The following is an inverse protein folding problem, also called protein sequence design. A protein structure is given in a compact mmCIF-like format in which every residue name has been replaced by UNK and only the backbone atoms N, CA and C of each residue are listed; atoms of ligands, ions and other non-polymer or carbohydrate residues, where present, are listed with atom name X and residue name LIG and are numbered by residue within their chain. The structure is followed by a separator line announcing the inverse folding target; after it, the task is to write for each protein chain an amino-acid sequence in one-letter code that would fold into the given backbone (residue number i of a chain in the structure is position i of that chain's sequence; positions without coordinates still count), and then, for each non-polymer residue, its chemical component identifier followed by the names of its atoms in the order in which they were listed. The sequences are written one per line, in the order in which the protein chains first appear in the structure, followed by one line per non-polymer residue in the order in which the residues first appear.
data_IF_126654092630
#
_entry.id   IF_126654092630
#
_cell.length_a   1.000
_cell.length_b   1.000
_cell.length_c   1.000
_cell.angle_alpha   90.00
_cell.angle_beta   90.00
_cell.angle_gamma   90.00
#
_symmetry.space_group_name_H-M   'P 1'
#
loop_
_entity.id
_entity.type
_entity.pdbx_description
1 polymer ?
#
# COMPACT_ATOMS: atom_id res chain seq x y z
N UNK A 1 18.49 -7.88 5.77
CA UNK A 1 17.28 -8.79 6.60
C UNK A 1 16.21 -8.99 5.86
N UNK A 2 15.65 -10.22 5.13
CA UNK A 2 14.17 -10.51 4.67
C UNK A 2 13.37 -9.96 5.79
N UNK A 3 12.51 -9.17 4.88
CA UNK A 3 11.47 -8.60 6.02
C UNK A 3 10.62 -9.55 5.82
N UNK A 4 10.27 -10.03 7.27
CA UNK A 4 9.00 -11.30 7.61
C UNK A 4 7.87 -10.68 6.94
N UNK A 5 7.40 -11.81 6.40
CA UNK A 5 6.31 -11.93 5.17
C UNK A 5 4.87 -12.17 6.11
N UNK A 6 5.30 -12.53 7.37
CA UNK A 6 4.29 -12.40 8.17
C UNK A 6 3.80 -10.77 9.04
N UNK A 7 2.54 -11.12 9.27
CA UNK A 7 1.71 -9.40 9.38
C UNK A 7 0.91 -10.31 10.66
N UNK A 8 0.78 -11.30 11.12
CA UNK A 8 0.15 -11.21 12.08
C UNK A 8 -0.25 -10.38 13.28
N UNK A 9 0.99 -9.92 13.48
CA UNK A 9 1.24 -9.11 14.74
C UNK A 9 0.64 -7.58 14.52
N UNK A 10 0.38 -6.96 13.34
CA UNK A 10 0.20 -5.83 12.97
C UNK A 10 -1.50 -5.66 13.03
N UNK A 11 -1.84 -4.30 13.93
CA UNK A 11 -2.65 -3.86 14.29
C UNK A 11 -3.67 -2.73 14.04
N UNK A 12 -2.77 -1.77 13.90
CA UNK A 12 -2.42 -0.67 12.93
C UNK A 12 -1.97 -0.49 11.22
N UNK A 13 -3.10 -0.63 10.68
CA UNK A 13 -2.83 -0.64 9.04
C UNK A 13 -2.83 1.23 8.90
N UNK A 14 -1.68 1.68 8.05
CA UNK A 14 -1.26 2.91 7.63
C UNK A 14 -1.99 2.87 6.27
N UNK A 15 -2.85 3.59 4.82
CA UNK A 15 -3.36 4.03 3.80
C UNK A 15 -2.77 4.92 3.22
N UNK A 16 -2.11 4.80 2.33
CA UNK A 16 -1.44 6.61 1.87
C UNK A 16 -2.62 6.60 1.05
N UNK A 17 -2.88 8.08 1.10
CA UNK A 17 -3.98 8.93 0.44
C UNK A 17 -3.37 9.24 -0.51
N UNK A 18 -3.08 8.43 -1.47
CA UNK A 18 -2.32 8.55 -2.91
C UNK A 18 -2.92 7.58 -3.91
N UNK A 19 -2.67 7.89 -5.30
CA UNK A 19 -2.60 6.99 -6.18
C UNK A 19 -4.31 6.52 -6.34
N UNK A 20 -3.94 4.86 -6.14
CA UNK A 20 -5.13 4.08 -6.10
C UNK A 20 -6.51 4.21 -5.13
N UNK A 21 -5.71 4.93 -4.34
CA UNK A 21 -6.24 5.41 -2.94
C UNK A 21 -8.16 5.41 -3.02
N UNK A 22 -7.73 6.66 -4.49
CA UNK A 22 -8.83 7.55 -4.38
C UNK A 22 -10.10 6.02 -5.75
N UNK A 23 -9.74 5.45 -6.19
CA UNK A 23 -10.67 4.02 -6.68
C UNK A 23 -10.73 2.95 -5.58
N UNK A 24 -9.72 3.26 -4.65
CA UNK A 24 -9.88 1.32 -3.89
C UNK A 24 -10.06 2.00 -2.42
N UNK A 25 -9.87 3.04 -2.13
CA UNK A 25 -9.80 3.12 -0.58
C UNK A 25 -10.89 2.74 -0.08
N UNK A 26 -12.24 2.99 -0.33
CA UNK A 26 -13.11 1.93 0.39
C UNK A 26 -13.12 0.92 1.06
N UNK A 27 -12.45 0.12 -0.37
CA UNK A 27 -12.47 -1.29 -0.65
C UNK A 27 -11.67 -1.63 0.35
N UNK A 28 -10.27 -1.10 0.33
CA UNK A 28 -9.09 -1.09 1.58
C UNK A 28 -9.30 -1.27 2.79
N UNK A 29 -10.19 0.22 3.48
CA UNK A 29 -10.82 0.43 4.14
C UNK A 29 -11.73 -0.65 5.28
N UNK A 30 -12.32 -0.61 4.36
CA UNK A 30 -13.79 -2.29 4.69
C UNK A 30 -12.85 -3.32 4.96
N UNK A 31 -11.84 -4.05 3.91
CA UNK A 31 -11.64 -4.87 3.99
C UNK A 31 -10.58 -5.34 5.64
N UNK A 32 -10.20 -4.21 6.03
CA UNK A 32 -8.76 -3.95 6.93
C UNK A 32 -9.82 -4.33 8.41
N UNK A 33 -10.55 -3.56 8.22
CA UNK A 33 -11.86 -3.26 9.28
C UNK A 33 -12.76 -4.37 9.53
N UNK A 34 -12.71 -4.92 8.63
CA UNK A 34 -13.53 -6.43 8.65
C UNK A 34 -12.93 -7.40 9.24
N UNK A 35 -11.43 -7.29 8.84
CA UNK A 35 -10.65 -8.69 9.44
C UNK A 35 -10.29 -7.88 11.26
N UNK A 36 -10.81 -7.00 11.74
CA UNK A 36 -10.18 -6.29 13.02
C UNK A 36 -9.24 -5.53 12.83
N UNK A 37 -9.15 -4.66 11.81
CA UNK A 37 -7.81 -4.16 11.68
C UNK A 37 -8.11 -2.83 12.51
N UNK A 38 -7.38 -1.55 12.84
CA UNK A 38 -7.52 -0.17 12.89
C UNK A 38 -6.59 0.44 11.73
N UNK A 39 -8.12 1.68 10.92
CA UNK A 39 -7.20 1.82 10.09
C UNK A 39 -7.13 3.15 9.86
N UNK A 40 -5.43 3.95 9.70
CA UNK A 40 -4.61 5.25 9.50
C UNK A 40 -4.68 5.72 8.32
N UNK A 41 -6.09 6.26 7.92
CA UNK A 41 -5.30 6.97 6.55
C UNK A 41 -4.74 8.45 6.39
N UNK A 42 -3.67 8.25 6.11
CA UNK A 42 -2.97 9.97 5.70
C UNK A 42 -3.67 10.72 5.98
N UNK A 43 -3.54 11.92 5.98
CA UNK A 43 -4.30 13.41 5.92
C UNK A 43 -4.49 13.66 4.52
N UNK A 44 -5.42 14.77 4.26
CA UNK A 44 -5.12 15.36 2.73
C UNK A 44 -3.66 15.97 2.13
N UNK A 45 -3.47 15.57 0.87
CA UNK A 45 -2.06 16.05 0.67
C UNK A 45 -2.20 18.04 1.10
N UNK A 46 -0.76 17.86 1.93
CA UNK A 46 -0.46 19.43 1.59
C UNK A 46 1.15 19.80 1.41
N UNK A 47 1.60 21.06 2.05
CA UNK A 47 3.13 21.54 1.51
C UNK A 47 4.29 20.21 2.12
N UNK A 48 3.56 19.53 3.56
CA UNK A 48 4.45 19.49 4.11
C UNK A 48 4.71 17.80 3.62
N UNK A 49 3.64 17.27 3.32
CA UNK A 49 3.56 15.99 2.83
C UNK A 49 3.95 16.39 0.98
N UNK A 50 3.92 16.66 0.17
CA UNK A 50 4.67 17.21 -1.13
C UNK A 50 6.04 17.29 -0.90
N UNK A 51 6.43 18.30 -0.01
CA UNK A 51 7.91 18.39 0.20
C UNK A 51 8.36 17.23 0.71
N UNK A 52 8.01 16.03 1.50
CA UNK A 52 8.50 15.15 2.20
C UNK A 52 8.79 14.46 0.99
N UNK A 53 7.95 14.32 0.19
CA UNK A 53 8.32 13.40 -0.94
C UNK A 53 8.85 13.40 -2.02
N UNK A 54 9.37 15.07 -2.14
CA UNK A 54 9.94 15.67 -3.19
C UNK A 54 11.59 15.07 -2.43
N UNK A 55 11.65 15.44 -1.39
CA UNK A 55 13.16 15.51 -0.34
C UNK A 55 13.26 13.94 -0.68
N UNK A 56 12.78 12.94 -0.46
CA UNK A 56 12.73 11.46 -0.61
C UNK A 56 13.10 10.56 -1.79
N UNK A 57 12.49 11.56 -2.73
CA UNK A 57 12.42 10.65 -4.10
C UNK A 57 13.43 11.14 -5.05
N UNK A 58 14.09 10.44 -6.43
CA UNK A 58 15.08 11.05 -7.03
C UNK A 58 14.13 11.97 -8.07
N UNK A 59 14.71 13.17 -8.59
CA UNK A 59 14.19 13.82 -9.88
C UNK A 59 13.64 13.85 -10.61
N UNK A 60 13.91 12.57 -11.21
CA UNK A 60 13.14 11.80 -12.38
C UNK A 60 11.73 10.99 -12.27
N UNK A 61 11.32 10.99 -10.82
CA UNK A 61 10.14 10.84 -10.32
C UNK A 61 9.29 11.66 -10.57
N UNK A 62 8.00 10.99 -11.45
CA UNK A 62 6.91 12.16 -11.88
C UNK A 62 5.85 12.65 -10.40
N UNK A 63 5.27 13.30 -10.44
CA UNK A 63 4.85 14.34 -9.18
C UNK A 63 4.20 13.09 -8.10
N UNK A 64 3.15 12.26 -8.61
CA UNK A 64 2.08 11.88 -8.24
C UNK A 64 3.03 10.45 -7.40
N UNK A 65 4.30 9.96 -7.46
CA UNK A 65 4.96 9.30 -7.31
C UNK A 65 5.32 9.82 -5.89
N UNK A 66 6.02 11.16 -6.18
CA UNK A 66 6.65 11.77 -5.36
C UNK A 66 5.48 12.18 -3.90
N UNK A 67 4.47 12.36 -4.11
CA UNK A 67 3.37 12.72 -3.05
C UNK A 67 3.08 11.76 -2.44
N UNK A 68 2.90 10.78 -3.62
CA UNK A 68 2.67 9.32 -2.80
C UNK A 68 3.98 8.54 -2.04
N UNK A 69 5.16 9.13 -2.00
CA UNK A 69 6.52 8.52 -0.78
C UNK A 69 5.95 9.93 0.08
N UNK A 70 5.87 10.69 0.02
CA UNK A 70 5.32 11.83 1.13
C UNK A 70 4.02 11.29 2.13
N UNK A 71 3.04 10.40 1.53
CA UNK A 71 2.17 9.87 1.86
C UNK A 71 2.73 8.83 3.11
N UNK A 72 3.71 8.14 2.35
CA UNK A 72 3.75 6.78 3.15
C UNK A 72 5.03 7.60 4.15
N UNK A 73 5.42 8.87 4.31
CA UNK A 73 6.32 9.06 5.13
C UNK A 73 5.82 9.36 6.46
N UNK A 74 4.17 10.18 6.28
CA UNK A 74 3.33 10.90 7.18
C UNK A 74 2.77 10.30 7.80
N UNK A 75 2.93 8.83 7.53
CA UNK A 75 2.25 7.49 8.15
C UNK A 75 3.30 6.67 9.29
N UNK A 76 4.56 7.54 9.01
CA UNK A 76 5.41 6.73 9.83
C UNK A 76 5.33 6.94 10.93
N UNK A 77 5.65 6.06 12.16
CA UNK A 77 5.18 6.26 13.43
C UNK A 77 3.45 6.12 13.74
N UNK A 78 2.74 6.08 13.22
CA UNK A 78 1.43 6.35 13.24
C UNK A 78 0.72 4.82 13.20
N UNK A 79 1.26 4.25 12.40
CA UNK A 79 0.99 2.46 11.89
C UNK A 79 1.88 1.67 12.09
N UNK A 80 1.64 0.31 12.65
CA UNK A 80 2.55 -0.75 12.53
C UNK A 80 3.25 -1.51 11.12
N UNK A 81 2.25 -1.28 10.33
CA UNK A 81 2.79 -1.23 8.87
C UNK A 81 2.15 -0.12 7.76
N UNK A 82 2.72 -0.34 6.73
CA UNK A 82 1.93 0.86 5.45
C UNK A 82 1.47 -0.40 4.39
N UNK A 83 0.39 -0.13 3.82
CA UNK A 83 0.00 -0.97 2.89
C UNK A 83 -0.10 -0.35 1.59
N UNK A 84 0.90 -1.08 0.51
CA UNK A 84 1.08 -0.82 -0.60
C UNK A 84 0.41 -2.11 -0.98
N UNK A 85 -0.26 -1.84 -2.00
CA UNK A 85 -0.89 -2.94 -2.98
C UNK A 85 -0.12 -3.22 -4.67
N UNK A 86 0.41 -4.02 -5.00
CA UNK A 86 0.78 -3.96 -6.48
C UNK A 86 0.17 -4.43 -7.05
N UNK A 87 -0.48 -3.69 -8.52
CA UNK A 87 -1.28 -4.10 -9.33
C UNK A 87 -0.45 -4.10 -11.03
N UNK A 88 0.22 -5.11 -11.08
CA UNK A 88 1.03 -5.75 -12.09
C UNK A 88 0.12 -5.29 -13.44
N UNK A 89 0.84 -4.65 -14.75
CA UNK A 89 0.60 -4.24 -15.74
C UNK A 89 0.21 -5.68 -16.87
N UNK A 90 -0.74 -6.49 -16.54
CA UNK A 90 -1.35 -7.54 -17.17
C UNK A 90 -1.45 -7.73 -18.38
N UNK A 91 -2.17 -6.51 -18.82
CA UNK A 91 -2.74 -6.36 -20.00
C UNK A 91 -2.71 -5.04 -20.69
N UNK A 92 -2.16 -4.67 -21.99
CA UNK A 92 -2.05 -3.13 -22.11
C UNK A 92 -3.46 -2.48 -22.48
N UNK A 93 -4.70 -2.86 -21.83
CA UNK A 93 -5.86 -2.18 -21.95
C UNK A 93 -6.61 -2.38 -20.59
N UNK A 94 -5.24 -2.44 -19.47
CA UNK A 94 -5.62 -2.11 -17.78
C UNK A 94 -5.32 -0.92 -17.59
N UNK A 95 -4.47 -0.13 -18.30
CA UNK A 95 -4.31 1.19 -18.09
C UNK A 95 -3.26 1.43 -16.25
N UNK A 96 -2.92 0.21 -15.93
CA UNK A 96 -1.94 1.25 -14.77
C UNK A 96 -0.86 1.62 -15.57
N UNK A 97 0.15 2.56 -14.76
CA UNK A 97 1.18 2.94 -15.23
C UNK A 97 2.05 1.34 -14.33
N UNK A 98 3.72 1.30 -14.98
CA UNK A 98 3.94 0.68 -14.01
C UNK A 98 4.81 0.75 -12.97
N UNK A 99 4.53 2.38 -12.36
CA UNK A 99 4.91 2.47 -10.76
C UNK A 99 3.99 2.07 -9.74
N UNK A 100 2.52 1.40 -10.18
CA UNK A 100 1.92 0.65 -9.76
C UNK A 100 2.37 -0.71 -9.22
N UNK A 101 3.04 -1.62 -9.95
CA UNK A 101 3.85 -2.70 -10.19
C UNK A 101 4.99 -2.63 -9.01
N UNK A 102 5.73 -1.47 -9.42
CA UNK A 102 6.92 -1.10 -8.74
C UNK A 102 6.92 -0.33 -7.51
N UNK A 103 5.46 -0.47 -6.66
CA UNK A 103 5.08 0.70 -5.78
C UNK A 103 5.39 0.27 -4.34
N UNK A 104 5.59 -0.99 -3.89
CA UNK A 104 5.61 -1.96 -3.18
C UNK A 104 7.51 -2.02 -2.59
N UNK A 105 8.30 -2.17 -3.84
CA UNK A 105 9.29 -2.19 -3.42
C UNK A 105 10.34 -0.48 -3.97
N UNK A 106 9.60 0.31 -4.65
CA UNK A 106 9.88 2.15 -4.75
C UNK A 106 9.41 2.36 -2.76
N UNK A 107 8.70 2.10 -2.04
CA UNK A 107 8.75 2.49 -0.82
C UNK A 107 9.35 1.42 0.23
N UNK A 108 9.87 0.36 -0.36
CA UNK A 108 10.52 -0.28 0.74
C UNK A 108 12.18 -0.26 0.46
N UNK A 109 12.25 0.76 -0.67
CA UNK A 109 13.78 1.17 -0.91
C UNK A 109 14.01 2.50 -0.32
N UNK A 110 13.05 3.04 -0.66
CA UNK A 110 13.05 4.38 0.12
C UNK A 110 12.95 4.44 2.18
N UNK A 111 12.57 3.45 2.39
CA UNK A 111 12.06 3.93 3.74
C UNK A 111 13.01 2.24 4.23
N UNK A 112 14.03 1.82 3.72
CA UNK A 112 14.98 0.76 3.87
C UNK A 112 15.43 1.00 5.35
N UNK A 113 15.96 2.22 5.40
CA UNK A 113 17.03 2.43 7.59
C UNK A 113 15.63 2.43 8.78
N UNK A 114 14.73 3.35 7.89
CA UNK A 114 13.51 3.72 9.28
C UNK A 114 12.42 2.56 9.39
N UNK A 115 12.95 1.17 9.35
CA UNK A 115 12.29 0.05 9.85
C UNK A 115 10.85 0.27 9.57
N UNK A 116 10.22 0.85 8.40
CA UNK A 116 8.37 0.80 7.92
C UNK A 116 8.67 -0.88 7.30
N UNK A 117 7.20 -1.45 8.17
CA UNK A 117 6.83 -2.47 7.65
C UNK A 117 5.53 -2.33 6.56
N UNK A 118 5.88 -2.84 5.44
CA UNK A 118 5.50 -2.63 4.31
C UNK A 118 3.97 -4.26 4.13
N UNK A 119 2.80 -3.78 4.67
CA UNK A 119 1.87 -5.18 3.63
C UNK A 119 1.91 -4.52 2.03
N UNK A 120 1.25 -5.75 1.52
CA UNK A 120 1.44 -6.20 0.06
C UNK A 120 0.49 -7.24 -0.47
N UNK A 121 -0.19 -7.37 -1.06
CA UNK A 121 -0.49 -8.43 -1.80
C UNK A 121 -0.71 -7.80 -4.31
N UNK A 122 -1.02 -8.77 -4.21
CA UNK A 122 -0.59 -8.48 -5.57
C UNK A 122 -2.22 -9.07 -6.25
N UNK A 123 -2.63 -8.06 -7.03
CA UNK A 123 -3.97 -8.15 -7.66
C UNK A 123 -3.69 -8.28 -9.02
N UNK A 124 -3.62 -9.36 -9.48
CA UNK A 124 -3.45 -9.64 -11.14
C UNK A 124 -4.15 -8.71 -12.17
N UNK A 125 -5.10 -9.05 -11.84
CA UNK A 125 -6.48 -8.26 -12.58
C UNK A 125 -7.70 -7.46 -11.51
N UNK A 126 -6.91 -5.78 -11.44
CA UNK A 126 -7.98 -5.51 -11.14
C UNK A 126 -9.96 -5.74 -11.45
N UNK A 127 -9.80 -5.57 -12.45
CA UNK A 127 -11.59 -5.87 -13.19
C UNK A 127 -11.86 -7.29 -12.57
N UNK A 128 -11.28 -8.53 -12.22
CA UNK A 128 -11.48 -9.51 -12.29
C UNK A 128 -11.79 -9.65 -10.69
N UNK A 129 -13.08 -10.08 -10.35
CA UNK A 129 -13.29 -10.25 -8.90
C UNK A 129 -12.75 -11.23 -8.09
N UNK A 130 -12.51 -12.56 -8.84
CA UNK A 130 -12.00 -13.84 -8.99
C UNK A 130 -10.46 -12.95 -8.07
N UNK A 131 -9.54 -12.49 -8.99
CA UNK A 131 -8.53 -12.21 -8.59
C UNK A 131 -8.11 -11.14 -7.51
N UNK A 132 -8.93 -10.39 -7.95
CA UNK A 132 -9.11 -9.37 -6.32
C UNK A 132 -9.66 -9.74 -4.87
N UNK A 133 -10.20 -10.96 -5.11
CA UNK A 133 -10.52 -11.89 -3.50
C UNK A 133 -9.65 -12.74 -3.18
N UNK A 134 -9.05 -13.13 -4.24
CA UNK A 134 -7.83 -14.24 -4.01
C UNK A 134 -6.62 -13.40 -3.44
N UNK A 135 -6.14 -12.17 -4.24
CA UNK A 135 -5.37 -11.55 -3.73
C UNK A 135 -5.46 -11.14 -2.07
N UNK A 136 -6.17 -10.94 -1.78
CA UNK A 136 -6.69 -10.12 -0.37
C UNK A 136 -7.05 -11.55 0.39
N UNK A 137 -7.98 -12.51 -0.06
CA UNK A 137 -7.84 -13.77 1.14
C UNK A 137 -6.41 -14.21 1.39
N UNK A 138 -5.52 -14.19 0.28
CA UNK A 138 -4.17 -14.57 1.07
C UNK A 138 -3.54 -13.89 1.65
N UNK A 139 -3.22 -12.61 1.62
CA UNK A 139 -2.92 -11.03 2.64
C UNK A 139 -3.56 -11.50 3.97
N UNK A 140 -5.39 -11.82 4.31
CA UNK A 140 -5.22 -11.88 5.30
C UNK A 140 -4.71 -13.37 6.36
N UNK A 141 -4.80 -14.33 5.13
CA UNK A 141 -4.24 -15.20 6.00
C UNK A 141 -2.46 -15.29 6.60
N UNK A 142 -1.68 -14.31 5.66
CA UNK A 142 -1.06 -14.04 6.24
C UNK A 142 -0.82 -13.20 7.56
N UNK A 143 -2.25 -12.18 7.52
CA UNK A 143 -2.59 -11.25 8.52
C UNK A 143 -2.66 -12.51 10.03
N UNK A 144 -2.81 -13.59 9.93
CA UNK A 144 -3.16 -14.81 10.85
C UNK A 144 -4.68 -14.98 10.87
N UNK A 145 -5.21 -14.38 9.54
CA UNK A 145 -6.83 -14.40 9.41
C UNK A 145 -7.45 -15.64 9.30
N UNK A 146 -8.19 -16.35 9.72
CA UNK A 146 -8.43 -18.06 9.17
C UNK A 146 -9.88 -18.22 8.52
N UNK A 147 -9.73 -18.27 7.15
CA UNK A 147 -10.55 -18.25 6.23
C UNK A 147 -11.79 -18.50 6.87
N UNK A 148 -12.84 -17.79 6.55
CA UNK A 148 -14.18 -18.39 7.40
C UNK A 148 -14.97 -18.68 5.87
N UNK A 149 -15.87 -20.02 6.35
CA UNK A 149 -16.23 -20.99 5.35
C UNK A 149 -17.76 -19.88 4.54
#
# INVERSE_FOLDING_TARGET
MPQTTDWADVQVVGIPRALLFYRFGVLWTTFFESIGRTVVVSDPTDKAIADGGDRLSVDECCLASKVFIGHVESLAGRCDAVFVPCYPTSDHRSGFCTKFQSATDMVRNTFRDDKLRVISCEVQNARKAKDVRRAFCDMAARMGVAPKD
#
